data_IF_052017605412
#
_entry.id   IF_052017605412
#
_cell.length_a   1.000
_cell.length_b   1.000
_cell.length_c   1.000
_cell.angle_alpha   90.00
_cell.angle_beta   90.00
_cell.angle_gamma   90.00
#
_symmetry.space_group_name_H-M   'P 1'
#
loop_
_entity.id
_entity.type
_entity.pdbx_description
1 polymer ?
#
# COMPACT_ATOMS: atom_id res chain seq x y z
N UNK A 1 4.60 13.31 -15.46
CA UNK A 1 6.01 13.79 -15.43
C UNK A 1 6.39 14.90 -15.99
N UNK A 2 6.73 16.46 -15.63
CA UNK A 2 7.42 17.20 -16.35
C UNK A 2 8.84 17.27 -15.87
N UNK A 3 9.55 16.92 -17.06
CA UNK A 3 10.67 17.22 -16.89
C UNK A 3 11.52 18.59 -17.99
N UNK A 4 12.02 19.37 -17.52
CA UNK A 4 12.37 21.13 -18.45
C UNK A 4 10.96 21.17 -19.17
N UNK A 5 11.18 20.93 -20.64
CA UNK A 5 10.07 21.37 -21.28
C UNK A 5 8.96 20.50 -21.60
N UNK A 6 9.45 19.20 -21.72
CA UNK A 6 9.22 17.69 -21.77
C UNK A 6 8.02 16.99 -21.06
N UNK A 7 6.93 16.81 -20.96
CA UNK A 7 6.12 15.62 -20.44
C UNK A 7 6.60 14.20 -20.93
N UNK A 8 6.30 13.27 -19.75
CA UNK A 8 6.64 11.91 -19.69
C UNK A 8 5.25 11.20 -18.98
N UNK A 9 5.08 10.22 -19.70
CA UNK A 9 3.75 9.48 -19.71
C UNK A 9 4.63 7.93 -19.38
N UNK A 10 4.42 7.43 -17.84
CA UNK A 10 5.04 5.88 -17.92
C UNK A 10 3.40 4.74 -18.19
N UNK A 11 2.91 4.33 -18.63
CA UNK A 11 2.00 3.65 -18.85
C UNK A 11 2.44 1.75 -18.84
N UNK A 12 1.40 0.98 -18.24
CA UNK A 12 1.60 -0.06 -18.67
C UNK A 12 1.32 -1.16 -19.70
N UNK A 13 1.80 -2.40 -19.69
CA UNK A 13 1.51 -2.84 -21.40
C UNK A 13 1.06 -4.57 -21.00
N UNK A 14 0.17 -4.98 -21.44
CA UNK A 14 -0.04 -6.74 -21.24
C UNK A 14 0.57 -7.25 -22.48
N UNK A 15 0.59 -7.18 -23.74
CA UNK A 15 0.87 -7.66 -25.03
C UNK A 15 2.16 -8.39 -24.94
N UNK A 16 2.36 -9.30 -24.93
CA UNK A 16 2.98 -10.11 -25.29
C UNK A 16 4.44 -9.89 -24.43
N UNK A 17 4.76 -9.13 -23.95
CA UNK A 17 5.63 -8.58 -23.11
C UNK A 17 5.22 -7.75 -21.82
N UNK A 18 4.69 -8.07 -20.68
CA UNK A 18 4.50 -7.44 -19.42
C UNK A 18 5.24 -6.17 -18.94
N UNK A 19 4.81 -4.70 -18.93
CA UNK A 19 5.99 -3.89 -18.13
C UNK A 19 5.62 -2.69 -18.59
N UNK A 20 6.62 -2.03 -18.55
CA UNK A 20 6.33 -0.43 -18.79
C UNK A 20 6.88 0.69 -19.73
N UNK A 21 6.00 1.62 -20.42
CA UNK A 21 6.70 2.13 -21.06
C UNK A 21 6.62 3.50 -21.32
N UNK A 22 7.17 4.25 -21.69
CA UNK A 22 8.13 5.73 -21.41
C UNK A 22 7.71 5.93 -22.77
N UNK A 23 6.66 7.06 -23.28
CA UNK A 23 6.21 8.01 -23.83
C UNK A 23 6.64 9.69 -23.21
N UNK A 24 7.00 10.47 -24.20
CA UNK A 24 7.18 11.68 -24.34
C UNK A 24 6.17 12.51 -24.84
N UNK A 25 5.82 13.87 -24.45
CA UNK A 25 5.10 14.38 -25.41
C UNK A 25 5.69 16.06 -24.88
N UNK A 26 5.52 17.33 -26.00
CA UNK A 26 5.91 18.73 -25.88
C UNK A 26 4.62 19.24 -25.45
N UNK A 27 3.43 18.78 -26.11
CA UNK A 27 2.05 19.87 -25.97
C UNK A 27 1.05 19.11 -25.40
N UNK A 28 1.24 17.40 -24.83
CA UNK A 28 -0.05 17.06 -24.16
C UNK A 28 -0.69 16.11 -25.16
N UNK A 29 -0.63 16.39 -26.38
CA UNK A 29 -1.62 15.54 -27.09
C UNK A 29 -1.06 14.84 -28.18
N UNK A 30 0.69 15.16 -28.40
CA UNK A 30 0.83 13.56 -29.30
C UNK A 30 1.82 13.42 -28.47
N UNK A 31 2.10 11.91 -28.53
CA UNK A 31 2.94 11.24 -27.91
C UNK A 31 3.98 10.57 -28.09
N UNK A 32 5.07 10.38 -28.32
CA UNK A 32 5.77 9.33 -29.05
C UNK A 32 6.85 8.16 -27.97
N UNK A 33 6.51 7.10 -28.42
CA UNK A 33 7.42 6.28 -27.49
C UNK A 33 8.60 6.33 -27.48
N UNK A 34 9.01 6.32 -26.25
CA UNK A 34 10.38 6.08 -25.84
C UNK A 34 11.09 5.00 -25.41
N UNK A 35 10.77 3.78 -25.38
CA UNK A 35 11.54 2.72 -25.26
C UNK A 35 10.16 2.24 -23.71
N UNK A 36 11.13 1.07 -23.50
CA UNK A 36 10.50 0.06 -21.90
C UNK A 36 11.58 0.60 -20.86
N UNK A 37 10.94 1.26 -19.80
CA UNK A 37 11.31 1.44 -18.45
C UNK A 37 12.26 0.35 -17.76
N UNK A 38 11.38 -0.73 -17.55
CA UNK A 38 12.14 -2.24 -17.16
C UNK A 38 12.88 -3.09 -18.39
N UNK A 39 12.98 -4.02 -18.05
CA UNK A 39 14.02 -5.12 -18.76
C UNK A 39 12.36 -6.28 -18.85
N UNK A 40 12.63 -6.26 -19.91
CA UNK A 40 11.14 -7.40 -20.54
C UNK A 40 11.48 -8.94 -20.00
N UNK A 41 12.34 -9.21 -20.15
CA UNK A 41 13.14 -10.11 -19.39
C UNK A 41 12.84 -10.74 -18.38
N UNK A 42 12.84 -10.06 -17.28
CA UNK A 42 11.92 -9.84 -16.38
C UNK A 42 10.59 -10.77 -15.69
N UNK A 43 10.64 -11.45 -14.91
CA UNK A 43 9.15 -11.65 -14.65
C UNK A 43 8.12 -10.96 -13.77
N UNK A 44 7.66 -10.07 -14.62
CA UNK A 44 6.53 -9.00 -13.85
C UNK A 44 5.13 -9.66 -13.71
N UNK A 45 4.96 -11.27 -14.35
CA UNK A 45 3.55 -11.90 -14.46
C UNK A 45 3.12 -11.88 -15.62
N UNK A 46 1.76 -11.55 -15.61
CA UNK A 46 1.02 -11.55 -16.64
C UNK A 46 0.52 -10.09 -17.35
N UNK A 47 0.56 -9.05 -16.62
CA UNK A 47 0.24 -7.56 -16.02
C UNK A 47 1.02 -6.83 -15.52
N UNK A 48 1.46 -5.87 -15.94
CA UNK A 48 2.25 -4.63 -14.98
C UNK A 48 1.06 -3.71 -15.19
N UNK A 49 0.63 -3.37 -13.89
CA UNK A 49 -0.58 -2.42 -14.10
C UNK A 49 0.16 -1.06 -13.31
N UNK A 50 -0.87 0.45 -13.25
CA UNK A 50 -0.25 1.52 -12.89
C UNK A 50 1.08 1.89 -12.34
N UNK A 51 1.76 1.95 -13.18
CA UNK A 51 3.49 2.72 -13.06
C UNK A 51 3.17 3.78 -12.26
N UNK A 52 4.26 3.96 -11.44
CA UNK A 52 4.13 5.18 -10.84
C UNK A 52 5.19 5.78 -10.54
N UNK A 53 6.13 7.05 -10.95
CA UNK A 53 7.53 7.23 -10.68
C UNK A 53 7.73 8.18 -9.43
N UNK A 54 7.98 8.26 -8.26
CA UNK A 54 8.01 8.49 -7.11
C UNK A 54 9.43 9.42 -7.36
N UNK A 55 9.45 10.64 -6.66
CA UNK A 55 11.31 11.53 -6.68
C UNK A 55 10.98 11.91 -5.30
N UNK A 56 11.50 10.89 -4.06
CA UNK A 56 11.75 11.50 -2.49
C UNK A 56 13.16 10.81 -2.26
N UNK A 57 13.55 12.15 -1.80
CA UNK A 57 15.31 11.99 -1.85
C UNK A 57 16.10 11.64 -2.83
N UNK A 58 15.39 10.15 -3.43
CA UNK A 58 15.88 9.31 -4.40
C UNK A 58 14.63 8.36 -4.79
N UNK A 59 14.73 8.25 -6.24
CA UNK A 59 13.56 8.06 -7.30
C UNK A 59 13.24 6.59 -6.76
N UNK A 60 11.84 6.21 -7.22
CA UNK A 60 11.18 4.98 -7.08
C UNK A 60 10.33 4.67 -8.37
N UNK A 61 10.05 3.46 -8.47
CA UNK A 61 9.63 3.09 -9.46
C UNK A 61 8.16 1.78 -8.76
N UNK A 62 7.02 2.49 -8.73
CA UNK A 62 6.08 1.22 -8.66
C UNK A 62 5.31 1.09 -9.46
N UNK A 63 4.94 -0.38 -9.22
CA UNK A 63 4.44 -1.27 -10.62
C UNK A 63 3.44 -1.87 -9.86
N UNK A 64 2.38 -2.25 -10.11
CA UNK A 64 0.74 -3.36 -9.84
C UNK A 64 1.68 -4.28 -10.78
N UNK A 65 1.94 -5.67 -9.78
CA UNK A 65 1.66 -6.86 -10.97
C UNK A 65 0.80 -8.06 -10.49
N UNK A 66 0.50 -8.12 -11.48
CA UNK A 66 -0.73 -9.36 -11.83
C UNK A 66 0.20 -10.97 -11.89
N UNK A 67 0.44 -11.50 -11.24
CA UNK A 67 0.87 -12.74 -11.23
C UNK A 67 -0.10 -13.91 -10.84
N UNK A 68 0.31 -15.73 -10.97
CA UNK A 68 -0.60 -16.67 -10.70
C UNK A 68 -0.67 -16.26 -8.69
N UNK A 69 0.50 -15.77 -8.37
CA UNK A 69 0.18 -16.10 -6.98
C UNK A 69 0.00 -14.55 -6.16
N UNK A 70 -1.04 -14.00 -6.88
CA UNK A 70 -1.87 -12.26 -6.80
C UNK A 70 -1.45 -11.55 -6.91
N UNK A 71 -2.12 -10.88 -6.68
CA UNK A 71 -1.93 -9.04 -7.27
C UNK A 71 -1.09 -8.22 -5.99
N UNK A 72 0.17 -7.98 -6.32
CA UNK A 72 0.87 -7.42 -5.56
C UNK A 72 1.63 -5.96 -6.26
N UNK A 73 1.67 -4.90 -5.23
CA UNK A 73 2.64 -3.48 -5.75
C UNK A 73 3.97 -3.86 -5.24
N UNK A 74 4.70 -3.42 -5.61
CA UNK A 74 5.97 -3.66 -5.73
C UNK A 74 6.88 -2.66 -6.33
N UNK A 75 8.03 -2.02 -5.34
CA UNK A 75 8.78 -0.93 -5.47
C UNK A 75 9.80 -1.04 -5.53
N UNK A 76 10.64 -0.15 -6.56
CA UNK A 76 11.93 -0.62 -6.95
C UNK A 76 13.02 1.05 -6.45
N UNK A 77 14.00 0.71 -5.85
CA UNK A 77 14.91 2.07 -5.71
C UNK A 77 15.53 2.03 -7.07
N UNK A 78 15.67 3.02 -7.88
CA UNK A 78 16.55 3.37 -8.75
C UNK A 78 16.46 4.89 -9.29
N UNK A 79 16.95 4.96 -10.60
CA UNK A 79 17.27 6.39 -11.27
C UNK A 79 16.73 6.18 -12.38
N UNK A 80 15.76 6.78 -12.74
CA UNK A 80 15.43 7.61 -13.84
C UNK A 80 15.96 8.04 -15.22
N UNK A 81 16.18 7.11 -16.41
CA UNK A 81 17.41 8.01 -17.65
C UNK A 81 16.36 7.90 -18.65
N UNK A 82 15.74 9.01 -18.74
CA UNK A 82 14.72 9.45 -19.63
C UNK A 82 15.48 9.46 -21.20
N UNK A 83 16.90 9.97 -21.27
CA UNK A 83 17.28 9.89 -22.15
C UNK A 83 17.02 8.40 -23.38
N UNK A 84 17.80 7.31 -22.56
CA UNK A 84 17.57 5.54 -23.01
C UNK A 84 16.22 5.25 -22.62
N UNK A 85 15.13 6.11 -21.70
CA UNK A 85 13.65 5.66 -21.43
C UNK A 85 14.13 4.21 -20.90
N UNK A 86 14.90 4.53 -19.74
CA UNK A 86 14.91 3.22 -18.69
C UNK A 86 14.60 3.28 -16.91
N UNK A 87 14.25 2.98 -16.18
CA UNK A 87 14.74 2.93 -14.94
C UNK A 87 15.69 2.03 -14.57
N UNK A 88 17.07 2.43 -13.91
CA UNK A 88 18.16 1.71 -13.57
C UNK A 88 17.52 1.35 -12.35
N UNK A 89 17.32 -0.19 -12.10
CA UNK A 89 17.22 -0.60 -10.57
C UNK A 89 18.47 -1.06 -9.95
N UNK A 90 18.31 -0.27 -8.66
CA UNK A 90 19.10 -0.63 -7.68
C UNK A 90 18.73 -1.42 -6.81
N UNK A 91 17.89 -2.39 -6.45
CA UNK A 91 17.22 -3.22 -5.54
C UNK A 91 16.70 -4.56 -6.41
N UNK A 92 16.48 -5.38 -6.26
CA UNK A 92 15.39 -6.39 -6.38
C UNK A 92 14.08 -6.18 -6.51
N UNK A 93 13.57 -4.97 -6.28
CA UNK A 93 12.39 -4.35 -5.72
C UNK A 93 11.84 -4.99 -4.14
N UNK A 94 10.64 -4.60 -3.18
CA UNK A 94 10.44 -5.26 -1.93
C UNK A 94 8.41 -4.93 -2.15
N UNK A 95 8.05 -5.50 -1.37
CA UNK A 95 6.09 -5.03 -1.55
C UNK A 95 6.43 -3.82 -1.19
N UNK A 96 5.33 -3.10 -1.87
CA UNK A 96 4.85 -1.91 -1.18
C UNK A 96 4.06 -1.86 0.20
N UNK A 97 3.22 -2.92 0.16
CA UNK A 97 2.55 -3.16 1.51
C UNK A 97 2.36 -4.76 1.41
N UNK A 98 2.77 -4.77 2.86
CA UNK A 98 1.82 -6.46 2.77
C UNK A 98 0.70 -6.99 3.59
N UNK A 99 -0.69 -5.96 3.32
CA UNK A 99 -1.65 -6.07 2.95
C UNK A 99 -2.46 -7.22 2.13
N UNK A 100 -3.47 -7.64 2.64
CA UNK A 100 -4.46 -8.55 1.81
C UNK A 100 -4.76 -7.68 0.69
N UNK A 101 -5.61 -6.43 0.60
CA UNK A 101 -6.60 -6.30 -0.49
C UNK A 101 -5.94 -4.74 -1.27
N UNK A 102 -4.20 -4.44 -0.61
CA UNK A 102 -3.61 -3.18 -1.31
C UNK A 102 -3.26 -3.54 -2.41
N UNK A 103 -3.50 -2.26 -3.45
CA UNK A 103 -2.93 -2.66 -4.99
C UNK A 103 -3.50 -1.30 -5.39
N UNK A 104 -2.79 -0.86 -7.04
CA UNK A 104 -2.93 -0.04 -7.87
C UNK A 104 -2.98 1.07 -7.20
N UNK A 105 -1.69 1.45 -6.32
CA UNK A 105 -1.25 2.81 -5.67
C UNK A 105 -0.80 3.90 -6.42
N UNK A 106 -1.19 4.75 -6.50
CA UNK A 106 -0.73 6.00 -6.99
C UNK A 106 -0.23 7.31 -6.03
N UNK A 107 0.60 7.92 -6.44
CA UNK A 107 1.44 9.09 -5.92
C UNK A 107 1.38 10.41 -6.19
N UNK A 108 1.53 11.40 -5.42
CA UNK A 108 1.55 12.56 -5.65
C UNK A 108 1.97 13.47 -4.66
N UNK A 109 3.03 15.22 -5.66
CA UNK A 109 3.27 16.07 -4.13
C UNK A 109 2.43 16.60 -4.06
N UNK A 110 2.17 16.59 -2.61
CA UNK A 110 1.72 18.02 -2.64
C UNK A 110 2.03 19.80 -2.39
N UNK A 111 1.55 20.74 -2.28
CA UNK A 111 1.78 22.05 -1.83
C UNK A 111 3.20 22.04 -0.84
N UNK A 112 3.35 21.26 0.02
CA UNK A 112 4.54 21.25 0.81
C UNK A 112 5.93 20.35 0.10
N UNK A 113 5.66 19.77 -0.80
CA UNK A 113 6.43 18.95 -1.28
C UNK A 113 6.27 17.27 -0.76
N UNK A 114 5.36 16.95 -0.09
CA UNK A 114 5.29 15.17 0.23
C UNK A 114 4.94 14.40 -0.70
N UNK A 115 5.48 13.47 -0.65
CA UNK A 115 4.72 12.43 -1.53
C UNK A 115 3.95 12.20 -0.82
N UNK A 116 2.61 12.00 -1.17
CA UNK A 116 1.56 11.11 -0.57
C UNK A 116 0.99 10.11 -1.62
N UNK A 117 0.51 9.16 -0.63
CA UNK A 117 0.41 8.03 -1.83
C UNK A 117 -1.01 7.78 -1.50
N UNK A 118 -1.96 6.98 -1.99
CA UNK A 118 -3.31 6.74 -2.00
C UNK A 118 -3.24 5.12 -2.76
N UNK A 119 -3.62 4.24 -2.05
CA UNK A 119 -3.82 2.81 -2.72
C UNK A 119 -5.66 2.19 -2.45
N UNK A 120 -5.78 1.02 -3.98
CA UNK A 120 -6.95 0.58 -3.38
C UNK A 120 -7.10 -0.80 -3.01
N UNK A 121 -8.01 -0.65 -1.84
CA UNK A 121 -8.26 -2.08 -0.95
C UNK A 121 -9.41 -2.90 -2.09
N UNK A 122 -8.56 -3.80 -2.39
CA UNK A 122 -10.52 -4.39 -3.16
C UNK A 122 -9.15 -5.69 -3.92
N UNK A 123 -8.09 -5.57 -3.89
CA UNK A 123 -7.40 -6.90 -4.40
C UNK A 123 -8.02 -8.62 -4.53
N UNK A 124 -7.85 -9.53 -5.33
CA UNK A 124 -8.63 -10.67 -4.44
C UNK A 124 -9.38 -11.27 -5.88
N UNK A 125 -10.08 -12.48 -5.77
CA UNK A 125 -10.83 -13.14 -6.89
C UNK A 125 -12.21 -12.45 -6.49
N UNK A 126 -13.00 -12.35 -7.61
CA UNK A 126 -14.45 -12.12 -8.03
C UNK A 126 -15.19 -12.71 -6.95
N UNK A 127 -15.15 -13.58 -6.78
CA UNK A 127 -15.94 -14.53 -6.07
C UNK A 127 -15.75 -14.23 -4.51
N UNK A 128 -14.39 -14.20 -4.30
CA UNK A 128 -14.04 -13.60 -2.08
C UNK A 128 -14.80 -12.08 -2.55
N UNK A 129 -14.33 -11.16 -3.25
CA UNK A 129 -14.60 -9.74 -3.52
C UNK A 129 -16.50 -9.38 -3.66
N UNK A 130 -17.10 -10.29 -4.48
CA UNK A 130 -18.74 -10.17 -3.54
C UNK A 130 -19.22 -10.69 -2.71
N UNK A 131 -18.63 -11.52 -1.69
CA UNK A 131 -19.01 -12.56 -0.85
C UNK A 131 -18.71 -11.52 0.75
N UNK A 132 -18.07 -10.46 0.11
CA UNK A 132 -18.32 -9.20 1.29
C UNK A 132 -19.17 -8.70 2.33
N UNK A 133 -19.79 -8.39 3.18
CA UNK A 133 -20.87 -8.00 3.78
C UNK A 133 -21.52 -6.71 2.70
N UNK A 134 -20.33 -5.80 2.82
CA UNK A 134 -20.60 -4.27 2.18
C UNK A 134 -21.60 -4.25 1.00
N UNK A 135 -21.62 -5.63 -0.03
CA UNK A 135 -22.25 -5.98 -1.23
C UNK A 135 -23.40 -6.15 -1.08
N UNK A 136 -23.87 -6.66 0.40
CA UNK A 136 -25.59 -6.23 0.57
C UNK A 136 -25.90 -5.04 1.09
N UNK A 137 -25.10 -3.86 0.90
CA UNK A 137 -25.16 -2.24 1.53
C UNK A 137 -24.98 -2.06 0.22
N UNK A 138 -25.06 -2.28 -1.08
CA UNK A 138 -24.80 -1.77 -2.42
C UNK A 138 -23.46 -1.42 -2.94
N UNK A 139 -22.60 -1.08 -1.88
CA UNK A 139 -21.35 -1.35 -2.22
C UNK A 139 -19.83 -1.64 -1.53
N UNK A 140 -18.90 -1.55 -2.70
CA UNK A 140 -17.61 -2.72 -2.91
C UNK A 140 -16.18 -1.76 -2.63
N UNK A 141 -15.32 -2.08 -2.21
CA UNK A 141 -14.01 -1.86 -2.14
C UNK A 141 -13.54 -0.46 -1.26
N UNK A 142 -12.89 0.18 -1.10
CA UNK A 142 -12.11 1.54 -0.79
C UNK A 142 -11.13 1.81 -1.14
N UNK A 143 -10.76 3.31 -1.17
CA UNK A 143 -9.42 3.72 -0.87
C UNK A 143 -8.80 3.38 0.31
N UNK A 144 -7.40 3.02 0.10
CA UNK A 144 -6.38 3.68 1.78
C UNK A 144 -6.62 4.92 2.32
N UNK A 145 -6.76 5.41 3.48
CA UNK A 145 -6.31 6.44 4.19
C UNK A 145 -4.92 7.13 3.06
N UNK A 146 -4.50 8.49 3.31
CA UNK A 146 -3.62 8.82 2.17
C UNK A 146 -2.61 8.70 3.46
N UNK A 147 -1.26 8.12 2.91
CA UNK A 147 0.29 7.90 3.04
C UNK A 147 0.90 8.91 3.01
N UNK A 148 1.93 9.30 3.68
CA UNK A 148 3.13 10.31 3.41
C UNK A 148 4.66 8.81 3.65
N UNK A 149 5.26 9.03 2.20
CA UNK A 149 6.07 8.35 2.28
C UNK A 149 7.60 9.30 2.26
N UNK A 150 8.55 8.75 2.95
CA UNK A 150 9.73 9.35 3.43
C UNK A 150 10.85 7.90 3.64
N UNK A 151 11.68 8.91 3.91
CA UNK A 151 13.00 7.85 3.19
C UNK A 151 13.47 8.12 5.02
N UNK A 152 14.10 6.57 5.56
CA UNK A 152 14.61 6.62 6.89
C UNK A 152 15.23 5.06 6.82
N UNK A 153 16.57 5.76 7.20
CA UNK A 153 18.21 5.17 6.76
C UNK A 153 18.20 4.01 5.81
N UNK A 154 17.87 4.86 4.55
CA UNK A 154 18.00 4.27 2.89
C UNK A 154 17.11 3.69 2.54
N UNK A 155 15.86 3.79 3.48
CA UNK A 155 14.67 2.72 3.15
C UNK A 155 13.64 3.49 2.90
N UNK A 156 12.81 3.01 1.73
CA UNK A 156 11.28 3.78 1.44
C UNK A 156 10.12 3.46 3.20
N UNK A 157 9.87 4.32 3.63
CA UNK A 157 8.92 4.31 4.97
C UNK A 157 7.46 4.84 4.19
N UNK A 158 6.23 4.31 4.95
CA UNK A 158 4.96 5.37 5.16
C UNK A 158 4.46 5.13 6.15
N UNK A 159 3.37 6.37 5.92
CA UNK A 159 3.32 6.20 7.76
C UNK A 159 1.51 7.57 7.17
N UNK A 160 0.47 7.06 7.92
CA UNK A 160 -0.52 8.08 7.66
C UNK A 160 -0.76 9.37 7.84
N UNK A 161 -1.22 10.37 6.64
CA UNK A 161 -0.80 11.65 7.43
C UNK A 161 -1.23 12.50 8.32
N UNK A 162 -0.43 13.31 8.74
CA UNK A 162 -0.64 13.70 9.95
C UNK A 162 -1.99 14.70 10.54
N UNK A 163 -2.40 15.01 9.45
CA UNK A 163 -4.16 15.68 9.35
C UNK A 163 -5.27 14.57 9.27
N UNK A 164 -4.62 13.36 10.27
CA UNK A 164 -5.88 12.38 10.47
C UNK A 164 -5.72 12.87 12.48
N UNK A 165 -4.88 13.87 12.98
CA UNK A 165 -4.97 14.23 14.16
C UNK A 165 -5.92 14.82 14.66
N UNK A 166 -6.58 15.60 13.39
CA UNK A 166 -7.04 17.15 13.59
C UNK A 166 -8.85 16.48 13.67
N UNK A 167 -8.81 14.94 13.64
CA UNK A 167 -10.07 14.49 13.34
C UNK A 167 -10.42 13.93 14.39
N UNK A 168 -9.49 13.42 15.46
CA UNK A 168 -9.67 12.47 16.62
C UNK A 168 -10.79 13.37 17.45
N UNK A 169 -11.79 12.38 18.06
CA UNK A 169 -12.70 13.80 18.98
C UNK A 169 -12.39 12.87 20.07
N UNK A 170 -12.24 12.19 20.34
CA UNK A 170 -12.48 10.67 21.87
C UNK A 170 -11.63 10.29 22.07
N UNK A 171 -10.82 10.50 23.28
CA UNK A 171 -9.60 9.67 23.43
C UNK A 171 -10.03 8.82 24.69
N UNK A 172 -9.32 7.67 24.95
CA UNK A 172 -8.88 6.62 25.75
C UNK A 172 -8.40 6.39 26.05
N UNK A 173 -7.78 6.08 26.84
CA UNK A 173 -6.51 5.03 27.67
C UNK A 173 -7.14 4.19 28.13
N UNK A 174 -6.67 2.65 27.75
CA UNK A 174 -6.55 1.36 27.70
C UNK A 174 -5.27 0.92 28.43
N UNK A 175 -5.31 0.38 29.71
CA UNK A 175 -4.14 -0.28 29.87
C UNK A 175 -3.90 -1.33 29.64
N UNK A 176 -2.79 -2.15 29.49
CA UNK A 176 -2.73 -3.53 29.23
C UNK A 176 -3.51 -4.32 29.80
N UNK A 177 -3.78 -5.50 29.46
CA UNK A 177 -4.68 -6.44 29.26
C UNK A 177 -5.91 -6.09 30.15
N UNK A 178 -6.15 -4.91 28.97
CA UNK A 178 -7.60 -3.85 29.45
C UNK A 178 -8.13 -4.54 27.88
N UNK A 179 -9.77 -3.94 27.82
CA UNK A 179 -10.71 -4.27 26.70
C UNK A 179 -11.21 -3.08 26.72
N UNK A 180 -12.02 -2.42 25.20
CA UNK A 180 -13.08 -1.41 25.78
C UNK A 180 -13.93 -1.71 24.75
N UNK A 181 -15.26 -1.37 24.83
CA UNK A 181 -16.70 -1.62 23.82
C UNK A 181 -16.71 0.03 23.17
N UNK A 182 -16.31 -0.03 21.75
CA UNK A 182 -17.28 0.93 20.64
C UNK A 182 -18.29 0.47 20.86
N UNK A 183 -19.13 1.70 20.85
CA UNK A 183 -20.02 1.79 20.67
C UNK A 183 -20.65 1.77 19.04
N UNK A 184 -22.48 1.42 18.67
CA UNK A 184 -22.88 1.62 17.26
C UNK A 184 -22.89 2.65 16.59
N UNK A 185 -22.88 4.06 17.27
CA UNK A 185 -22.40 5.23 16.75
C UNK A 185 -20.91 5.58 16.40
N UNK A 186 -20.00 4.99 16.82
CA UNK A 186 -18.69 5.03 16.18
C UNK A 186 -18.53 4.54 14.94
N UNK A 187 -18.08 4.88 14.09
CA UNK A 187 -17.72 5.40 12.78
C UNK A 187 -16.21 4.62 12.04
N UNK A 188 -15.13 5.20 13.05
CA UNK A 188 -13.77 4.27 12.90
C UNK A 188 -13.31 4.80 14.31
N UNK A 189 -12.10 4.38 14.47
CA UNK A 189 -11.21 4.09 15.48
C UNK A 189 -10.03 3.91 15.28
N UNK A 190 -8.83 5.00 15.95
CA UNK A 190 -7.56 4.73 15.60
C UNK A 190 -7.12 4.31 16.90
N UNK A 191 -6.47 2.96 16.91
CA UNK A 191 -5.74 2.46 18.18
C UNK A 191 -4.17 2.66 18.05
N UNK A 192 -3.73 3.47 18.95
CA UNK A 192 -2.31 3.90 18.85
C UNK A 192 -1.55 3.24 20.38
N UNK A 193 -0.91 2.72 20.06
CA UNK A 193 0.53 1.89 20.92
C UNK A 193 1.54 1.95 20.91
N UNK A 194 2.45 2.80 21.88
CA UNK A 194 3.51 3.29 21.68
C UNK A 194 4.33 2.35 22.63
N UNK A 195 5.69 2.88 22.95
CA UNK A 195 6.85 2.10 23.91
C UNK A 195 6.56 0.45 24.27
N UNK A 196 6.08 0.21 22.82
CA UNK A 196 5.69 -1.79 23.85
C UNK A 196 7.04 -2.35 23.54
N UNK A 197 7.55 -2.75 25.11
CA UNK A 197 8.69 -3.59 24.95
C UNK A 197 8.19 -5.07 25.67
N UNK A 198 7.01 -5.47 25.24
CA UNK A 198 7.02 -7.29 25.15
C UNK A 198 7.11 -7.96 23.78
N UNK A 199 7.88 -9.21 23.78
CA UNK A 199 8.02 -10.34 23.40
C UNK A 199 6.79 -10.72 22.65
N UNK A 200 5.39 -10.56 23.73
CA UNK A 200 4.48 -11.15 23.47
C UNK A 200 3.47 -9.92 23.43
N UNK A 201 2.91 -9.50 22.14
CA UNK A 201 1.57 -8.83 21.96
C UNK A 201 0.40 -9.06 21.18
N UNK A 202 -0.83 -8.94 21.82
CA UNK A 202 -2.22 -9.41 21.10
C UNK A 202 -2.98 -8.05 21.32
N UNK A 203 -3.75 -7.83 20.00
CA UNK A 203 -4.84 -6.83 19.66
C UNK A 203 -6.07 -7.97 18.90
N UNK A 204 -7.05 -7.69 19.87
CA UNK A 204 -8.29 -8.08 18.87
C UNK A 204 -9.29 -7.37 18.86
N UNK A 205 -9.64 -7.34 17.92
CA UNK A 205 -10.67 -6.56 17.33
C UNK A 205 -12.04 -7.31 16.99
N UNK A 206 -12.65 -7.69 18.01
CA UNK A 206 -13.49 -8.73 18.22
C UNK A 206 -13.27 -10.10 17.58
N UNK A 207 -14.01 -11.08 16.72
CA UNK A 207 -13.86 -11.90 15.90
C UNK A 207 -13.92 -11.44 14.53
N UNK A 208 -13.37 -10.50 14.00
CA UNK A 208 -12.66 -10.03 12.39
C UNK A 208 -11.13 -10.02 12.51
N UNK A 209 -10.96 -9.10 13.09
CA UNK A 209 -9.00 -8.70 13.08
C UNK A 209 -8.39 -9.25 14.67
N UNK A 210 -7.39 -9.87 14.52
CA UNK A 210 -6.50 -9.94 15.48
C UNK A 210 -4.85 -9.78 14.97
N UNK A 211 -4.43 -9.43 15.84
CA UNK A 211 -2.55 -9.21 15.46
C UNK A 211 -2.27 -9.48 16.55
N UNK A 212 -1.23 -10.18 15.83
CA UNK A 212 -0.05 -10.94 17.37
C UNK A 212 1.39 -10.57 17.00
N UNK A 213 2.14 -10.11 17.36
CA UNK A 213 3.63 -10.49 17.57
C UNK A 213 4.27 -11.57 18.95
N UNK A 214 5.07 -12.43 18.07
CA UNK A 214 5.43 -12.98 19.12
C UNK A 214 6.86 -13.68 18.69
N UNK A 215 7.89 -13.41 19.12
CA UNK A 215 9.31 -13.81 18.34
C UNK A 215 9.74 -12.93 17.16
N UNK A 216 9.76 -11.60 17.00
CA UNK A 216 10.32 -11.40 16.07
C UNK A 216 9.12 -11.38 14.50
N UNK A 217 7.93 -12.10 14.68
CA UNK A 217 6.44 -12.29 13.90
C UNK A 217 5.80 -11.18 14.24
N UNK A 218 5.25 -10.69 13.36
CA UNK A 218 4.04 -10.38 13.11
C UNK A 218 2.85 -10.73 12.23
N UNK A 219 2.05 -11.24 13.06
CA UNK A 219 0.56 -12.31 12.61
C UNK A 219 -0.72 -11.53 12.26
N UNK A 220 -1.04 -11.18 11.01
CA UNK A 220 -2.28 -10.72 11.16
C UNK A 220 -3.34 -11.32 10.66
N UNK A 221 -4.70 -11.62 11.53
CA UNK A 221 -5.48 -12.36 11.09
C UNK A 221 -7.09 -12.15 11.06
N UNK A 222 -7.49 -11.71 9.40
CA UNK A 222 -8.79 -11.25 9.51
C UNK A 222 -9.62 -12.49 8.77
N UNK A 223 -10.69 -12.53 9.61
CA UNK A 223 -11.93 -12.94 9.05
C UNK A 223 -12.12 -13.23 7.57
N UNK A 224 -12.37 -15.19 7.11
CA UNK A 224 -12.33 -14.88 5.94
C UNK A 224 -14.16 -14.84 5.73
N UNK A 225 -14.58 -13.89 4.95
CA UNK A 225 -15.97 -14.23 5.01
C UNK A 225 -16.55 -15.30 4.02
N UNK A 226 -16.14 -15.79 3.10
CA UNK A 226 -17.41 -17.01 2.51
C UNK A 226 -16.85 -18.65 2.87
N UNK A 227 -15.38 -18.68 3.65
CA UNK A 227 -15.12 -19.69 4.47
C UNK A 227 -15.05 -19.47 5.99
N UNK A 228 -14.38 -20.80 6.18
CA UNK A 228 -14.67 -20.89 7.79
C UNK A 228 -12.62 -20.18 8.03
N UNK A 229 -12.41 -19.53 9.01
CA UNK A 229 -11.16 -19.32 9.35
C UNK A 229 -10.77 -17.87 9.36
N UNK A 230 -9.45 -17.69 9.10
CA UNK A 230 -8.83 -16.45 8.64
C UNK A 230 -8.17 -16.51 7.47
N UNK A 231 -7.85 -14.96 6.62
CA UNK A 231 -6.95 -14.73 6.08
C UNK A 231 -5.69 -14.49 7.03
N UNK A 232 -4.45 -14.91 6.45
CA UNK A 232 -3.23 -14.20 7.15
C UNK A 232 -2.26 -13.96 6.68
N UNK A 233 -1.42 -12.23 7.22
CA UNK A 233 -0.14 -11.94 6.51
C UNK A 233 0.99 -12.17 7.98
N UNK A 234 1.63 -12.93 7.50
CA UNK A 234 3.01 -12.84 8.57
C UNK A 234 4.13 -12.04 7.83
N UNK A 235 4.30 -11.14 8.99
CA UNK A 235 6.08 -10.28 8.09
C UNK A 235 6.99 -10.30 9.33
N UNK A 236 8.34 -10.80 8.95
CA UNK A 236 8.89 -10.99 9.61
C UNK A 236 9.76 -9.40 10.33
N UNK A 237 9.53 -9.14 11.84
CA UNK A 237 10.21 -7.90 12.03
C UNK A 237 10.99 -8.08 13.20
N UNK A 238 12.44 -7.50 13.56
CA UNK A 238 13.01 -7.77 14.21
C UNK A 238 12.76 -7.47 15.99
N UNK A 239 12.03 -6.11 15.93
CA UNK A 239 10.91 -5.06 17.22
C UNK A 239 9.97 -4.58 16.84
N UNK A 240 8.64 -4.58 17.57
CA UNK A 240 7.45 -3.86 17.57
C UNK A 240 7.55 -3.01 18.80
N UNK A 241 7.69 -1.46 18.56
CA UNK A 241 7.74 -0.41 19.39
C UNK A 241 6.67 0.27 19.87
N UNK A 242 6.12 0.27 18.70
CA UNK A 242 4.94 1.25 18.20
C UNK A 242 3.90 -0.16 17.56
N UNK A 243 2.08 0.64 17.15
CA UNK A 243 2.08 0.05 16.42
C UNK A 243 0.66 0.64 16.19
N UNK A 244 0.40 1.79 15.00
CA UNK A 244 -1.16 2.42 14.96
C UNK A 244 -2.17 1.59 13.71
N UNK A 245 -3.33 1.47 14.46
CA UNK A 245 -4.26 0.92 13.68
C UNK A 245 -5.49 1.36 13.23
N UNK A 246 -5.90 1.58 12.08
CA UNK A 246 -7.11 2.52 11.86
C UNK A 246 -8.23 1.92 11.24
N UNK A 247 -9.21 1.76 11.94
CA UNK A 247 -10.28 0.71 11.33
C UNK A 247 -11.57 2.08 11.68
N UNK A 248 -12.56 1.92 9.60
CA UNK A 248 -13.36 2.08 9.75
C UNK A 248 -13.97 1.34 8.68
N UNK A 249 -15.54 1.07 9.41
CA UNK A 249 -16.04 0.33 9.54
C UNK A 249 -16.07 -1.47 9.04
N UNK A 250 -15.32 -0.98 7.09
CA UNK A 250 -14.98 -2.06 6.54
C UNK A 250 -13.61 -2.22 6.19
N UNK A 251 -12.98 -1.22 6.40
CA UNK A 251 -11.47 -1.22 6.18
C UNK A 251 -10.73 -1.39 7.60
N UNK A 252 -9.51 -1.88 7.56
CA UNK A 252 -8.03 -1.58 8.97
C UNK A 252 -6.83 -1.65 8.16
N UNK A 253 -6.17 -0.53 8.30
CA UNK A 253 -4.74 -0.04 8.10
C UNK A 253 -4.24 -0.27 9.38
N UNK A 254 -2.59 -0.81 9.17
CA UNK A 254 -1.97 -1.59 10.24
C UNK A 254 -0.22 -0.74 9.55
N UNK A 255 0.19 0.25 10.71
CA UNK A 255 1.28 0.90 10.81
C UNK A 255 2.60 0.38 11.92
#
# INVERSE_FOLDING_TARGET
IRVEDTYYIANSTFEWFPGVRLHESNDLKKWDYRGNLLDPSMDWGYMCECPDVMDIEQQFLVVSCQKETGCKGIVFSGRMDYAEAKFQLQDEGNLLDEGLDFYAPQSFADESGRCILIGWLGAGELEYQMSQPTVEEGWLHALTIPRVLFIQNGKLHQRPVKEFERIRRHERVIEAEGYTFIDQETWSVELLAEQLSSQKISFNFGNVLKIYFDNNNLLIQRKHWNMKGYDEVQVEISELENIQVFLDQSTAEIF
#
